data_IF_068052364571
#
_entry.id   IF_068052364571
#
_cell.length_a   1.000
_cell.length_b   1.000
_cell.length_c   1.000
_cell.angle_alpha   90.00
_cell.angle_beta   90.00
_cell.angle_gamma   90.00
#
_symmetry.space_group_name_H-M   'P 1'
#
loop_
_entity.id
_entity.type
_entity.pdbx_description
1 polymer ?
#
# COMPACT_ATOMS: atom_id res chain seq x y z
N UNK A 1 -10.67 8.70 21.89
CA UNK A 1 -11.01 8.07 23.25
C UNK A 1 -9.87 7.34 23.95
N UNK A 2 -10.38 6.06 23.78
CA UNK A 2 -10.17 4.65 24.24
C UNK A 2 -8.27 5.34 24.82
N UNK A 3 -7.46 6.09 24.23
CA UNK A 3 -6.05 6.14 24.53
C UNK A 3 -5.84 7.33 25.60
N UNK A 4 -6.71 8.41 24.91
CA UNK A 4 -7.40 9.19 25.67
C UNK A 4 -7.86 9.17 27.60
N UNK A 5 -8.80 8.73 27.42
CA UNK A 5 -9.06 7.91 28.74
C UNK A 5 -8.09 6.85 29.50
N UNK A 6 -7.52 6.33 28.58
CA UNK A 6 -6.70 5.31 29.45
C UNK A 6 -5.62 6.50 29.93
N UNK A 7 -4.98 7.35 29.46
CA UNK A 7 -3.88 8.37 29.36
C UNK A 7 -4.37 9.45 30.12
N UNK A 8 -5.06 9.13 31.24
CA UNK A 8 -5.35 10.45 32.29
C UNK A 8 -5.72 11.77 31.84
N UNK A 9 -6.57 11.85 30.47
CA UNK A 9 -6.49 13.16 29.24
C UNK A 9 -5.48 14.09 29.66
N UNK A 10 -4.19 13.46 29.15
CA UNK A 10 -3.12 13.96 28.63
C UNK A 10 -3.68 14.87 27.50
N UNK A 11 -3.35 15.97 27.26
CA UNK A 11 -3.33 17.00 26.09
C UNK A 11 -2.50 16.87 24.83
N UNK A 12 -1.45 16.15 25.25
CA UNK A 12 -0.08 15.61 24.54
C UNK A 12 -0.71 14.17 23.78
N UNK A 13 -1.34 13.20 24.52
CA UNK A 13 -1.17 11.90 24.02
C UNK A 13 -1.89 11.61 22.19
N UNK A 14 -2.04 12.78 21.62
CA UNK A 14 -1.96 12.37 20.16
C UNK A 14 -0.74 12.45 19.39
N UNK A 15 0.04 13.22 19.77
CA UNK A 15 1.05 14.35 19.32
C UNK A 15 2.10 13.04 19.37
N UNK A 16 2.40 12.01 20.99
CA UNK A 16 2.98 10.80 21.66
C UNK A 16 3.08 9.75 20.58
N UNK A 17 1.46 9.36 20.56
CA UNK A 17 1.18 8.31 19.77
C UNK A 17 0.47 7.98 19.04
N UNK A 18 -0.01 9.09 18.38
CA UNK A 18 -0.32 9.07 16.95
C UNK A 18 0.49 9.58 15.83
N UNK A 19 0.36 8.83 14.69
CA UNK A 19 0.69 9.23 13.15
C UNK A 19 0.05 9.25 12.26
N UNK A 20 0.03 9.96 11.34
CA UNK A 20 -1.31 10.25 10.07
C UNK A 20 -0.30 9.21 8.37
N UNK A 21 -1.14 8.71 8.04
CA UNK A 21 -0.97 8.26 6.89
C UNK A 21 -2.11 9.00 5.76
N UNK A 22 -1.39 10.01 5.09
CA UNK A 22 -2.97 10.48 4.34
C UNK A 22 -2.35 11.23 2.67
N UNK A 23 -3.27 11.72 1.75
CA UNK A 23 -2.83 12.72 1.09
C UNK A 23 -2.65 13.57 1.44
N UNK A 24 -1.43 14.30 0.96
CA UNK A 24 -1.36 15.75 1.36
C UNK A 24 -2.37 17.28 1.16
N UNK A 25 -3.62 16.48 0.63
CA UNK A 25 -4.72 17.33 0.59
C UNK A 25 -5.62 17.26 2.08
N UNK A 26 -5.05 15.93 3.27
CA UNK A 26 -5.35 15.88 4.07
C UNK A 26 -5.14 16.78 5.37
N UNK A 27 -4.50 17.37 5.02
CA UNK A 27 -3.32 18.22 6.16
C UNK A 27 -3.89 18.99 7.41
N UNK A 28 -5.38 19.92 6.67
CA UNK A 28 -6.33 20.66 7.25
C UNK A 28 -6.51 19.74 8.48
N UNK A 29 -7.19 18.53 8.21
CA UNK A 29 -8.06 17.44 8.92
C UNK A 29 -6.47 16.64 10.00
N UNK A 30 -5.65 16.41 9.68
CA UNK A 30 -4.46 16.26 10.22
C UNK A 30 -4.22 16.97 11.17
N UNK A 31 -4.05 18.49 10.74
CA UNK A 31 -3.51 19.57 12.24
C UNK A 31 -5.18 19.49 13.24
N UNK A 32 -6.35 19.62 12.60
CA UNK A 32 -7.54 19.37 13.42
C UNK A 32 -7.67 18.25 14.55
N UNK A 33 -7.09 17.25 13.84
CA UNK A 33 -6.84 16.08 14.96
C UNK A 33 -5.77 16.19 15.82
N UNK A 34 -4.60 17.01 16.06
CA UNK A 34 -3.77 17.26 16.67
C UNK A 34 -2.55 16.61 16.64
N UNK A 35 -2.39 16.01 15.27
CA UNK A 35 -1.21 15.19 15.15
C UNK A 35 -0.04 16.05 14.46
N UNK A 36 1.46 16.01 15.19
CA UNK A 36 2.40 17.02 14.54
C UNK A 36 2.44 16.45 12.98
N UNK A 37 1.93 17.30 12.14
CA UNK A 37 1.79 17.80 10.96
C UNK A 37 3.53 17.96 10.09
N UNK A 38 4.31 18.12 10.97
CA UNK A 38 5.85 18.33 10.72
C UNK A 38 6.55 17.58 10.73
N UNK A 39 6.34 16.27 11.77
CA UNK A 39 7.35 15.15 11.93
C UNK A 39 6.48 13.65 11.60
N UNK A 40 4.88 13.87 11.85
CA UNK A 40 4.68 12.54 12.19
C UNK A 40 3.31 12.41 10.97
N UNK A 41 3.31 13.15 10.10
CA UNK A 41 2.07 13.01 8.75
C UNK A 41 2.99 12.74 7.59
N UNK A 42 2.89 11.55 7.56
CA UNK A 42 3.14 10.64 6.32
C UNK A 42 2.49 11.09 5.33
N UNK A 43 3.29 11.39 4.24
CA UNK A 43 2.11 12.20 3.12
C UNK A 43 2.45 11.54 2.08
N UNK A 44 0.69 11.40 0.88
CA UNK A 44 0.65 10.60 -0.56
C UNK A 44 0.37 11.72 -1.03
N UNK A 45 0.29 11.21 -2.21
CA UNK A 45 -0.46 11.88 -3.59
C UNK A 45 -2.26 11.65 -3.93
N UNK A 46 -2.75 12.75 -4.62
CA UNK A 46 -4.22 12.21 -5.10
C UNK A 46 -3.76 11.02 -6.35
N UNK A 47 -2.69 11.02 -6.86
CA UNK A 47 -2.73 9.96 -7.60
C UNK A 47 -2.38 8.78 -7.40
N UNK A 48 -2.31 8.51 -6.24
CA UNK A 48 -2.21 7.25 -6.18
C UNK A 48 -3.63 6.74 -4.93
N UNK A 49 -3.98 5.78 -5.83
CA UNK A 49 -5.28 5.64 -6.12
C UNK A 49 -4.72 4.22 -4.43
N UNK A 50 -5.96 4.16 -3.98
CA UNK A 50 -6.33 2.97 -2.17
C UNK A 50 -5.78 2.17 -2.83
N UNK A 51 -6.34 1.48 -3.74
CA UNK A 51 -6.02 -0.80 -4.13
C UNK A 51 -4.35 -0.51 -4.46
N UNK A 52 -3.56 0.54 -4.83
CA UNK A 52 -2.28 0.93 -5.56
C UNK A 52 -1.48 1.54 -4.26
N UNK A 53 -1.25 1.68 -3.53
CA UNK A 53 -0.95 2.47 -2.28
C UNK A 53 0.21 2.01 -1.47
N UNK A 54 0.28 0.22 -1.59
CA UNK A 54 1.28 -0.21 -1.01
C UNK A 54 2.35 0.15 -0.92
N UNK A 55 2.92 0.69 -2.37
CA UNK A 55 4.72 1.12 -2.41
C UNK A 55 4.65 2.42 -2.13
N UNK A 56 3.74 3.34 -1.42
CA UNK A 56 3.82 4.85 -0.85
C UNK A 56 4.18 4.61 0.60
N UNK A 57 4.04 5.57 1.52
CA UNK A 57 3.63 6.18 2.98
C UNK A 57 3.03 5.08 3.73
N UNK A 58 1.65 4.39 2.77
CA UNK A 58 0.69 3.70 3.61
C UNK A 58 1.63 2.51 3.82
N UNK A 59 2.29 1.55 2.74
CA UNK A 59 2.96 0.11 3.51
C UNK A 59 4.14 0.80 3.66
N UNK A 60 4.64 1.47 3.56
CA UNK A 60 6.11 2.43 3.92
C UNK A 60 6.58 2.62 5.55
N UNK A 61 5.28 2.95 5.96
CA UNK A 61 5.37 3.45 7.45
C UNK A 61 5.20 1.96 8.19
N UNK A 62 4.30 1.39 8.47
CA UNK A 62 4.00 0.21 9.54
C UNK A 62 5.14 -0.59 8.92
N UNK A 63 4.94 -1.31 7.74
CA UNK A 63 6.31 -2.35 7.22
C UNK A 63 7.81 -1.60 7.50
N UNK A 64 7.93 -0.51 7.82
CA UNK A 64 9.81 -0.08 8.16
C UNK A 64 9.54 -0.43 9.32
N UNK A 65 8.55 0.36 10.25
CA UNK A 65 8.34 -0.10 11.55
C UNK A 65 8.39 -1.46 12.30
N UNK A 66 7.55 -2.50 11.46
CA UNK A 66 8.51 -3.66 11.72
C UNK A 66 9.43 -4.32 11.58
N UNK A 67 9.73 -4.08 10.28
CA UNK A 67 10.98 -4.70 9.71
C UNK A 67 12.07 -3.70 9.23
N UNK A 68 12.15 -2.72 9.23
CA UNK A 68 13.54 -2.16 9.27
C UNK A 68 12.85 -1.02 7.71
N UNK A 69 13.53 -0.10 7.38
CA UNK A 69 13.30 0.72 6.16
C UNK A 69 13.97 -0.07 5.10
N UNK A 70 15.39 -1.10 5.14
CA UNK A 70 16.19 -1.46 4.21
C UNK A 70 15.11 -2.47 3.49
N UNK A 71 14.86 -3.22 4.25
CA UNK A 71 13.42 -4.35 3.98
C UNK A 71 12.75 -3.65 2.71
N UNK A 72 12.24 -2.24 3.37
CA UNK A 72 10.80 -2.22 2.37
C UNK A 72 11.65 -1.24 0.90
N UNK A 73 12.88 -1.06 1.35
CA UNK A 73 13.71 -0.23 0.01
C UNK A 73 13.77 -2.01 -1.05
N UNK A 74 14.13 -2.78 -0.28
CA UNK A 74 14.28 -4.19 -1.28
C UNK A 74 12.87 -4.80 -1.83
N UNK A 75 12.01 -4.55 -1.04
CA UNK A 75 10.52 -4.13 -1.77
C UNK A 75 10.26 -3.69 -2.94
N UNK A 76 10.40 -2.48 -2.58
CA UNK A 76 9.84 -1.15 -3.59
C UNK A 76 11.26 -1.75 -5.01
N UNK A 77 12.80 -1.94 -5.23
CA UNK A 77 13.13 -2.36 -5.85
C UNK A 77 12.30 -3.57 -6.86
N UNK A 78 11.70 -4.24 -5.87
CA UNK A 78 11.57 -5.66 -6.61
C UNK A 78 10.38 -5.16 -7.34
N UNK A 79 9.30 -4.14 -7.02
CA UNK A 79 8.68 -3.86 -7.57
C UNK A 79 9.11 -3.07 -9.24
N UNK A 80 9.59 -2.24 -8.75
CA UNK A 80 10.22 -1.00 -9.68
C UNK A 80 10.53 -2.06 -11.04
N UNK A 81 11.40 -3.34 -10.28
CA UNK A 81 11.91 -4.27 -11.44
C UNK A 81 11.03 -4.78 -12.95
N UNK A 82 9.43 -5.35 -11.69
CA UNK A 82 8.13 -5.31 -12.90
C UNK A 82 7.81 -4.14 -13.93
N UNK A 83 7.86 -3.15 -13.09
CA UNK A 83 7.65 -2.02 -13.55
C UNK A 83 8.21 -1.88 -14.97
N UNK A 84 9.88 -1.56 -14.38
CA UNK A 84 10.52 -1.79 -15.78
C UNK A 84 10.37 -2.91 -16.92
N UNK A 85 9.76 -4.06 -16.65
CA UNK A 85 9.56 -5.15 -17.58
C UNK A 85 8.23 -4.69 -18.40
N UNK A 86 7.25 -4.23 -17.54
CA UNK A 86 6.30 -3.94 -17.92
C UNK A 86 6.08 -2.64 -18.84
N UNK A 87 7.39 -1.73 -18.80
CA UNK A 87 7.21 -1.02 -19.99
C UNK A 87 8.16 -1.25 -20.99
N UNK A 88 8.82 -1.94 -20.89
CA UNK A 88 10.03 -2.40 -22.13
C UNK A 88 10.22 -3.37 -22.76
N UNK A 89 9.57 -4.37 -21.90
CA UNK A 89 9.69 -5.65 -22.81
C UNK A 89 8.79 -5.97 -23.84
N UNK A 90 8.95 -6.74 -25.06
CA UNK A 90 7.93 -7.14 -26.11
C UNK A 90 6.63 -7.51 -25.60
N UNK A 91 5.46 -7.06 -26.35
CA UNK A 91 4.52 -7.56 -25.58
C UNK A 91 4.82 -9.48 -25.43
N UNK A 92 4.85 -9.94 -26.39
CA UNK A 92 4.68 -11.40 -26.73
C UNK A 92 5.56 -12.18 -25.09
N UNK A 93 6.58 -11.36 -24.48
CA UNK A 93 7.14 -11.57 -23.82
C UNK A 93 7.15 -11.22 -22.46
N UNK A 94 6.25 -9.97 -22.45
CA UNK A 94 5.49 -8.79 -21.35
C UNK A 94 4.59 -9.81 -20.05
N UNK A 95 5.13 -10.03 -19.18
CA UNK A 95 4.46 -11.18 -18.37
C UNK A 95 3.10 -10.58 -17.90
N UNK A 96 3.25 -9.37 -17.09
CA UNK A 96 1.63 -8.55 -16.83
C UNK A 96 0.73 -8.64 -18.37
N UNK A 97 1.25 -7.95 -19.33
CA UNK A 97 0.19 -8.27 -20.44
C UNK A 97 -0.50 -9.76 -21.03
N UNK A 98 0.31 -10.17 -20.87
CA UNK A 98 0.20 -12.17 -21.43
C UNK A 98 -0.95 -12.34 -20.12
N UNK A 99 -1.06 -11.95 -19.45
CA UNK A 99 -1.30 -12.54 -17.84
C UNK A 99 -2.98 -12.16 -17.92
N UNK A 100 -3.10 -10.65 -18.27
CA UNK A 100 -4.47 -9.65 -18.53
C UNK A 100 -4.85 -10.26 -19.51
N UNK A 101 -4.51 -10.41 -21.25
CA UNK A 101 -4.79 -11.09 -21.87
C UNK A 101 -5.72 -12.05 -21.77
N UNK A 102 -4.93 -13.48 -20.94
CA UNK A 102 -5.44 -15.06 -20.12
C UNK A 102 -6.69 -14.19 -19.65
N UNK A 103 -7.09 -13.08 -18.59
CA UNK A 103 -8.20 -12.86 -18.30
C UNK A 103 -9.20 -12.24 -19.35
N UNK A 104 -8.82 -11.64 -19.81
CA UNK A 104 -9.61 -11.44 -20.80
C UNK A 104 -10.71 -12.48 -21.88
N UNK A 105 -8.96 -13.17 -22.19
CA UNK A 105 -9.74 -14.52 -22.84
C UNK A 105 -10.56 -15.40 -21.96
N UNK A 106 -10.32 -15.75 -20.98
CA UNK A 106 -11.10 -16.80 -20.08
C UNK A 106 -12.14 -16.25 -19.65
N UNK A 107 -12.65 -14.81 -19.48
CA UNK A 107 -13.77 -14.57 -19.01
C UNK A 107 -15.00 -13.91 -19.97
N UNK A 108 -14.03 -13.22 -21.11
CA UNK A 108 -14.91 -12.63 -22.30
C UNK A 108 -15.31 -13.76 -23.52
N UNK A 109 -14.05 -14.63 -23.72
CA UNK A 109 -14.42 -15.78 -24.97
C UNK A 109 -14.87 -16.88 -24.42
N UNK A 110 -13.94 -17.39 -23.39
CA UNK A 110 -14.66 -18.71 -22.97
C UNK A 110 -16.09 -18.74 -21.44
N UNK A 111 -16.23 -17.39 -21.20
CA UNK A 111 -17.41 -17.36 -20.23
C UNK A 111 -16.67 -17.98 -18.85
N UNK A 112 -15.65 -18.15 -18.49
CA UNK A 112 -15.49 -18.19 -17.51
C UNK A 112 -15.30 -17.09 -16.19
N UNK A 113 -16.21 -17.27 -15.69
CA UNK A 113 -16.58 -15.82 -14.82
C UNK A 113 -15.94 -15.52 -13.34
N UNK A 114 -15.16 -16.82 -13.23
CA UNK A 114 -13.92 -17.01 -11.85
C UNK A 114 -12.77 -17.43 -11.73
N UNK A 115 -11.78 -16.65 -11.07
CA UNK A 115 -10.39 -16.50 -11.01
C UNK A 115 -9.60 -16.90 -9.82
N UNK A 116 -9.20 -18.45 -9.67
CA UNK A 116 -8.98 -18.51 -8.38
C UNK A 116 -7.31 -18.44 -8.06
N UNK A 117 -6.87 -17.81 -7.08
CA UNK A 117 -5.64 -17.36 -6.72
C UNK A 117 -4.74 -18.74 -5.50
N UNK A 118 -4.25 -19.28 -6.17
CA UNK A 118 -3.35 -20.57 -4.89
C UNK A 118 -1.86 -19.94 -4.63
N UNK A 119 -1.81 -19.71 -3.98
CA UNK A 119 -0.42 -19.88 -3.74
C UNK A 119 -0.14 -20.40 -2.32
N UNK A 120 0.91 -21.38 -3.21
CA UNK A 120 1.48 -22.78 -2.92
C UNK A 120 2.46 -22.08 -1.05
N UNK A 121 2.12 -21.53 -0.51
CA UNK A 121 2.79 -20.62 0.50
C UNK A 121 1.78 -20.25 1.31
N UNK A 122 1.93 -20.56 2.72
CA UNK A 122 1.57 -20.22 4.18
C UNK A 122 1.70 -18.47 4.36
N UNK A 123 2.88 -17.68 3.95
CA UNK A 123 3.21 -16.47 4.38
C UNK A 123 2.53 -15.48 3.08
N UNK A 124 1.74 -16.21 2.05
CA UNK A 124 1.02 -15.56 0.95
C UNK A 124 -0.98 -16.28 1.39
N UNK A 125 -0.95 -16.09 2.38
CA UNK A 125 -2.14 -16.25 3.08
C UNK A 125 -3.39 -15.49 2.70
N UNK A 126 -2.96 -14.25 2.83
CA UNK A 126 -3.63 -12.98 2.66
C UNK A 126 -3.32 -12.00 0.99
N UNK A 127 -2.59 -12.97 0.40
CA UNK A 127 -2.51 -12.16 -1.17
C UNK A 127 -4.22 -12.17 -1.43
N UNK A 128 -4.96 -13.24 -1.48
CA UNK A 128 -5.96 -13.23 -2.67
C UNK A 128 -7.18 -12.40 -1.44
N UNK A 129 -7.12 -11.72 -0.79
CA UNK A 129 -7.61 -11.15 0.08
C UNK A 129 -8.76 -10.00 -0.92
#
# INVERSE_FOLDING_TARGET
QWLWDSMRKDENVVKKHMVACSSVSALDSVKEFGIDADNYFFKFWDWVGGRYSMCSAVGAVPISLQYGNELFEKFLKGAKSVDEHFISAPMHKNIPIILGLLGVWNMSFLGYKARATLPYAEALAKLPA
#
